data_IF_717444581667
#
_entry.id   IF_717444581667
#
_cell.length_a   1.000
_cell.length_b   1.000
_cell.length_c   1.000
_cell.angle_alpha   90.00
_cell.angle_beta   90.00
_cell.angle_gamma   90.00
#
_symmetry.space_group_name_H-M   'P 1'
#
loop_
_entity.id
_entity.type
_entity.pdbx_description
1 polymer ?
#
# COMPACT_ATOMS: atom_id res chain seq x y z
N UNK A 1 39.78 23.35 48.65
CA UNK A 1 38.84 22.86 47.97
C UNK A 1 38.18 23.59 46.70
N UNK A 2 38.69 25.20 46.81
CA UNK A 2 37.70 25.96 45.55
C UNK A 2 38.42 25.13 44.18
N UNK A 3 39.80 24.96 44.18
CA UNK A 3 40.25 24.06 43.12
C UNK A 3 39.57 22.57 42.89
N UNK A 4 39.41 22.02 43.33
CA UNK A 4 39.16 20.41 43.30
C UNK A 4 37.93 21.05 42.92
N UNK A 5 36.55 21.53 43.27
CA UNK A 5 35.25 21.85 42.98
C UNK A 5 35.37 22.15 41.72
N UNK A 6 36.30 22.87 41.00
CA UNK A 6 36.48 23.61 39.78
C UNK A 6 36.89 22.52 38.71
N UNK A 7 38.05 21.92 38.67
CA UNK A 7 38.49 20.65 38.34
C UNK A 7 37.41 19.98 38.00
N UNK A 8 36.43 19.30 39.16
CA UNK A 8 35.14 18.40 39.36
C UNK A 8 34.11 18.69 38.72
N UNK A 9 34.18 20.29 38.26
CA UNK A 9 32.78 20.87 37.14
C UNK A 9 32.92 20.37 36.33
N UNK A 10 34.55 20.93 36.00
CA UNK A 10 34.57 20.62 34.31
C UNK A 10 34.61 19.34 33.89
N UNK A 11 34.75 18.30 34.61
CA UNK A 11 35.17 16.39 34.32
C UNK A 11 33.37 16.37 34.32
N UNK A 12 32.69 16.16 34.95
CA UNK A 12 31.45 16.59 34.96
C UNK A 12 30.37 17.08 34.27
N UNK A 13 31.06 18.33 33.91
CA UNK A 13 30.53 19.21 32.26
C UNK A 13 31.05 18.16 31.23
N UNK A 14 32.53 17.97 30.84
CA UNK A 14 33.07 17.36 29.65
C UNK A 14 32.22 15.83 29.82
N UNK A 15 31.72 14.76 30.89
CA UNK A 15 31.14 13.67 30.45
C UNK A 15 30.11 13.94 30.12
N UNK A 16 29.33 14.93 30.81
CA UNK A 16 27.58 15.27 30.29
C UNK A 16 27.87 15.54 29.02
N UNK A 17 28.86 16.44 27.88
CA UNK A 17 28.44 17.19 27.07
C UNK A 17 29.40 15.31 25.65
N UNK A 18 30.14 14.86 26.37
CA UNK A 18 30.25 13.56 25.74
C UNK A 18 29.16 12.41 25.60
N UNK A 19 28.37 12.58 26.38
CA UNK A 19 27.38 11.44 26.67
C UNK A 19 26.01 12.11 25.70
N UNK A 20 25.52 13.76 25.67
CA UNK A 20 24.88 14.17 24.75
C UNK A 20 25.06 14.16 23.34
N UNK A 21 27.12 14.12 22.87
CA UNK A 21 27.27 13.80 21.39
C UNK A 21 27.19 12.09 21.00
N UNK A 22 27.80 11.06 22.15
CA UNK A 22 27.21 9.80 22.05
C UNK A 22 25.70 9.39 21.82
N UNK A 23 24.93 10.05 22.75
CA UNK A 23 23.88 9.78 22.32
C UNK A 23 22.97 10.63 20.69
N UNK A 24 23.58 11.48 20.69
CA UNK A 24 23.53 12.03 19.05
C UNK A 24 23.94 10.94 18.14
N UNK A 25 25.11 10.15 18.48
CA UNK A 25 25.66 9.41 17.78
C UNK A 25 25.07 8.07 17.69
N UNK A 26 24.51 7.87 18.65
CA UNK A 26 23.67 6.64 18.69
C UNK A 26 22.07 6.86 18.69
N UNK A 27 21.83 8.38 18.38
CA UNK A 27 19.99 8.15 18.06
C UNK A 27 20.21 8.22 16.67
N UNK A 28 18.81 7.23 16.25
CA UNK A 28 19.03 6.27 14.84
C UNK A 28 18.82 7.77 13.56
N UNK A 29 18.40 9.39 13.42
CA UNK A 29 18.57 10.06 12.26
C UNK A 29 20.09 10.18 11.93
N UNK A 30 21.54 9.61 12.43
CA UNK A 30 22.65 9.20 11.65
C UNK A 30 22.76 8.05 11.21
N UNK A 31 22.75 7.11 11.54
CA UNK A 31 22.74 5.58 10.83
C UNK A 31 21.37 5.92 10.27
N UNK A 32 21.70 6.64 8.99
CA UNK A 32 21.15 6.72 7.87
C UNK A 32 21.04 5.20 6.96
N UNK A 33 20.55 4.15 7.06
CA UNK A 33 20.23 3.23 6.13
C UNK A 33 20.74 3.58 4.95
N UNK A 34 21.29 3.45 4.34
CA UNK A 34 21.78 3.51 2.64
C UNK A 34 20.14 3.67 1.82
N UNK A 35 19.70 4.88 1.42
CA UNK A 35 18.55 4.64 0.84
C UNK A 35 18.06 3.52 -0.41
N UNK A 36 19.24 2.59 -0.53
CA UNK A 36 19.41 1.62 -1.79
C UNK A 36 18.60 0.64 -0.64
N UNK A 37 18.77 0.53 0.63
CA UNK A 37 18.33 -0.48 1.66
C UNK A 37 16.76 -0.60 1.90
N UNK A 38 16.16 0.55 1.77
CA UNK A 38 14.65 0.55 1.56
C UNK A 38 14.14 0.73 -0.16
N UNK A 39 14.89 1.27 -0.51
CA UNK A 39 14.73 1.32 -2.47
C UNK A 39 14.54 0.12 -3.06
N UNK A 40 15.71 -0.36 -3.06
CA UNK A 40 16.11 -1.22 -4.13
C UNK A 40 14.89 -2.87 -3.67
N UNK A 41 14.33 -3.16 -2.78
CA UNK A 41 13.12 -3.87 -2.51
C UNK A 41 11.98 -3.35 -3.23
N UNK A 42 11.63 -2.28 -3.15
CA UNK A 42 10.12 -1.45 -3.71
C UNK A 42 11.24 -1.56 -5.56
N UNK A 43 11.68 -1.17 -6.04
CA UNK A 43 11.99 -1.05 -7.06
C UNK A 43 12.19 -2.60 -7.79
N UNK A 44 12.60 -3.33 -7.26
CA UNK A 44 12.92 -4.79 -7.59
C UNK A 44 11.13 -5.50 -7.70
N UNK A 45 11.00 -5.53 -7.18
CA UNK A 45 9.56 -5.66 -6.84
C UNK A 45 8.34 -5.77 -7.99
N UNK A 46 8.35 -4.91 -8.76
CA UNK A 46 8.03 -5.14 -9.85
C UNK A 46 8.24 -5.98 -10.76
N UNK A 47 7.67 -6.82 -11.19
CA UNK A 47 8.68 -7.76 -12.43
C UNK A 47 8.94 -7.02 -13.94
N UNK A 48 10.30 -8.16 -14.22
CA UNK A 48 10.92 -7.62 -15.65
C UNK A 48 9.43 -7.70 -16.54
N UNK A 49 9.03 -7.49 -17.42
CA UNK A 49 8.34 -7.60 -18.54
C UNK A 49 8.97 -7.54 -20.28
N UNK A 50 10.16 -7.95 -19.87
CA UNK A 50 10.75 -8.41 -20.88
C UNK A 50 10.48 -9.83 -21.76
N UNK A 51 9.92 -10.54 -20.78
CA UNK A 51 9.53 -11.96 -21.77
C UNK A 51 7.90 -11.81 -22.55
N UNK A 52 7.76 -10.52 -22.35
CA UNK A 52 6.55 -10.08 -23.49
C UNK A 52 7.47 -10.16 -24.81
N UNK A 53 7.36 -11.02 -25.56
CA UNK A 53 7.88 -10.89 -27.12
C UNK A 53 6.96 -9.86 -28.18
N UNK A 54 5.70 -9.72 -27.50
CA UNK A 54 5.03 -8.75 -28.27
C UNK A 54 5.14 -7.09 -28.21
N UNK A 55 5.89 -6.16 -29.11
CA UNK A 55 6.42 -5.10 -28.10
C UNK A 55 5.56 -4.04 -28.09
N UNK A 56 4.11 -4.10 -28.84
CA UNK A 56 3.08 -3.17 -28.71
C UNK A 56 2.80 -3.39 -27.26
N UNK A 57 2.19 -4.86 -27.00
CA UNK A 57 1.53 -5.60 -25.67
C UNK A 57 2.86 -4.64 -24.25
N UNK A 58 4.08 -5.45 -24.37
CA UNK A 58 5.13 -4.97 -23.38
C UNK A 58 4.75 -3.26 -23.35
N UNK A 59 5.05 -2.59 -24.34
CA UNK A 59 4.87 -0.95 -24.45
C UNK A 59 4.07 -0.63 -23.57
N UNK A 60 2.55 -1.16 -24.01
CA UNK A 60 0.95 -1.51 -23.07
C UNK A 60 1.49 -1.72 -21.48
N UNK A 61 2.17 -2.70 -20.92
CA UNK A 61 2.31 -3.48 -20.06
C UNK A 61 3.08 -2.49 -19.14
N UNK A 62 4.19 -2.01 -19.76
CA UNK A 62 5.42 -0.92 -19.18
C UNK A 62 4.42 0.55 -18.50
N UNK A 63 3.18 0.55 -19.05
CA UNK A 63 2.44 2.41 -19.09
C UNK A 63 1.84 1.86 -17.81
N UNK A 64 1.30 0.19 -17.54
CA UNK A 64 0.24 0.14 -16.97
C UNK A 64 1.20 0.13 -15.66
N UNK A 65 2.59 -0.73 -15.42
CA UNK A 65 3.79 -0.56 -14.60
C UNK A 65 4.09 0.52 -13.68
N UNK A 66 4.61 1.09 -14.75
CA UNK A 66 4.38 2.88 -13.92
C UNK A 66 2.94 3.41 -13.33
N UNK A 67 2.06 3.03 -13.90
CA UNK A 67 0.67 3.76 -13.23
C UNK A 67 0.38 2.95 -12.16
N UNK A 68 0.57 1.81 -12.00
CA UNK A 68 0.98 0.92 -10.39
C UNK A 68 1.50 1.61 -9.45
N UNK A 69 2.67 1.41 -9.67
CA UNK A 69 3.87 1.83 -8.78
C UNK A 69 3.50 3.38 -8.52
N UNK A 70 3.31 4.65 -9.08
CA UNK A 70 3.35 5.95 -9.30
C UNK A 70 1.74 6.30 -8.30
N UNK A 71 0.81 5.39 -8.78
CA UNK A 71 -0.50 5.96 -7.89
C UNK A 71 -0.54 5.29 -7.10
N UNK A 72 0.15 4.79 -6.58
CA UNK A 72 0.35 4.04 -4.84
C UNK A 72 -0.14 2.38 -4.46
N UNK A 73 -1.00 1.86 -5.56
CA UNK A 73 -1.49 0.81 -5.58
C UNK A 73 -0.44 0.02 -4.91
N UNK A 74 1.06 -0.18 -4.48
CA UNK A 74 1.69 -1.03 -4.23
C UNK A 74 1.68 -0.90 -2.54
N UNK A 75 1.88 0.18 -2.36
CA UNK A 75 2.08 0.15 -1.20
C UNK A 75 0.37 0.14 -0.49
N UNK A 76 -0.55 -0.07 -0.45
CA UNK A 76 -2.02 -0.33 0.17
C UNK A 76 -2.11 -1.94 -0.61
N UNK A 77 -1.95 -2.58 -1.43
CA UNK A 77 -1.67 -4.23 -2.01
C UNK A 77 -1.07 -4.47 -1.92
N UNK A 78 0.45 -4.56 -1.22
CA UNK A 78 1.23 -5.43 -0.95
C UNK A 78 0.94 -5.39 0.54
N UNK A 79 1.49 -7.12 0.97
CA UNK A 79 0.81 -7.53 2.73
C UNK A 79 2.09 -6.77 3.20
N UNK A 80 1.55 -6.07 4.21
CA UNK A 80 3.18 -6.08 5.34
C UNK A 80 3.44 -7.04 6.35
N UNK A 81 4.34 -7.70 6.55
CA UNK A 81 4.70 -8.40 7.51
C UNK A 81 6.03 -7.37 8.90
N UNK A 82 6.37 -8.38 9.26
CA UNK A 82 6.52 -7.71 10.83
C UNK A 82 8.25 -7.03 10.74
N UNK A 83 8.76 -7.14 9.18
CA UNK A 83 9.88 -6.39 8.40
C UNK A 83 9.88 -5.57 7.67
N UNK A 84 8.28 -4.91 7.28
CA UNK A 84 7.82 -4.43 5.90
C UNK A 84 6.88 -4.93 5.23
N UNK A 85 6.95 -4.22 4.18
CA UNK A 85 6.55 -5.14 2.96
C UNK A 85 6.92 -6.32 2.50
N UNK A 86 6.40 -7.22 2.17
CA UNK A 86 6.35 -9.07 1.82
C UNK A 86 5.94 -8.70 0.44
N UNK A 87 7.30 -8.25 -0.29
CA UNK A 87 7.57 -8.27 -1.85
C UNK A 87 7.26 -9.78 -2.61
N UNK A 88 7.85 -10.74 -1.80
CA UNK A 88 7.81 -11.56 -2.62
C UNK A 88 6.05 -12.11 -2.78
N UNK A 89 4.83 -11.25 -2.00
CA UNK A 89 3.90 -11.17 -2.56
C UNK A 89 2.80 -10.19 -2.92
N UNK A 90 3.85 -9.40 -3.87
CA UNK A 90 3.63 -8.28 -4.26
C UNK A 90 2.22 -8.01 -4.73
N UNK A 91 1.30 -6.86 -4.74
CA UNK A 91 0.04 -6.86 -4.87
C UNK A 91 -1.07 -7.76 -4.59
N UNK A 92 -0.54 -8.98 -3.60
CA UNK A 92 -1.63 -10.02 -2.92
C UNK A 92 -2.43 -9.17 -2.12
N UNK A 93 -2.96 -8.31 -1.75
CA UNK A 93 -3.55 -7.59 -0.87
C UNK A 93 -3.27 -7.72 0.98
N UNK A 94 -4.25 -7.97 1.73
CA UNK A 94 -4.51 -8.37 2.64
C UNK A 94 -4.10 -7.05 4.06
N UNK A 95 -4.15 -6.08 3.51
CA UNK A 95 -3.48 -4.88 4.35
C UNK A 95 -4.83 -4.19 5.25
N UNK A 96 -5.17 -4.58 6.66
CA UNK A 96 -6.36 -3.70 7.11
C UNK A 96 -5.82 -1.87 7.41
N UNK A 97 -7.04 -1.30 6.92
CA UNK A 97 -7.46 0.25 7.53
C UNK A 97 -8.43 0.43 7.84
N UNK A 98 -8.78 1.41 9.00
CA UNK A 98 -9.63 1.52 9.74
C UNK A 98 -9.51 1.95 10.81
N UNK A 99 -10.60 2.05 11.45
CA UNK A 99 -10.86 2.43 12.74
C UNK A 99 -12.67 1.98 13.26
N UNK A 100 -12.60 1.67 14.76
CA UNK A 100 -13.83 1.11 15.23
C UNK A 100 -15.01 1.99 15.37
N UNK A 101 -14.82 2.79 14.72
CA UNK A 101 -15.56 3.85 13.89
C UNK A 101 -16.43 4.14 12.59
N UNK A 102 -15.46 3.51 12.13
CA UNK A 102 -15.65 3.26 10.49
C UNK A 102 -15.37 2.10 10.11
N UNK A 103 -15.09 1.25 10.91
CA UNK A 103 -14.98 -0.28 10.10
C UNK A 103 -13.50 -0.91 9.96
N UNK A 104 -13.18 -2.01 9.39
CA UNK A 104 -12.03 -2.66 9.31
C UNK A 104 -11.83 -2.72 7.59
N UNK A 105 -11.92 -1.95 6.28
CA UNK A 105 -11.06 -2.82 5.05
C UNK A 105 -10.01 -2.65 5.52
N UNK A 106 -10.31 -4.17 4.31
CA UNK A 106 -8.98 -5.06 4.15
C UNK A 106 -8.58 -4.67 2.44
N UNK A 107 -7.29 -4.58 2.16
CA UNK A 107 -7.08 -4.08 0.55
C UNK A 107 -7.01 -5.79 -0.35
N UNK A 108 -7.67 -5.85 -1.65
CA UNK A 108 -7.80 -6.78 -2.16
C UNK A 108 -6.31 -7.20 -2.83
N UNK A 109 -6.65 -8.91 -3.32
CA UNK A 109 -5.67 -9.40 -4.37
C UNK A 109 -5.70 -8.80 -5.57
N UNK A 110 -4.79 -7.97 -6.06
CA UNK A 110 -4.82 -7.79 -7.50
C UNK A 110 -4.16 -8.77 -8.54
N UNK A 111 -3.49 -9.71 -8.45
CA UNK A 111 -2.75 -10.72 -9.01
C UNK A 111 -3.93 -11.36 -9.19
N UNK A 112 -3.35 -12.35 -10.73
CA UNK A 112 -4.24 -12.47 -11.54
C UNK A 112 -5.02 -13.92 -11.09
N UNK A 113 -4.73 -14.23 -9.76
CA UNK A 113 -5.25 -15.25 -8.71
C UNK A 113 -6.53 -15.35 -9.37
N UNK A 114 -7.22 -16.55 -9.58
CA UNK A 114 -8.35 -17.29 -9.83
C UNK A 114 -9.30 -17.21 -8.99
N UNK A 115 -8.59 -17.55 -7.49
CA UNK A 115 -9.41 -17.94 -6.77
C UNK A 115 -9.98 -16.80 -5.89
N UNK A 116 -8.96 -15.64 -5.39
CA UNK A 116 -8.48 -15.10 -4.75
C UNK A 116 -8.06 -13.93 -5.30
N UNK A 117 -7.87 -13.85 -6.68
CA UNK A 117 -7.20 -12.55 -6.84
C UNK A 117 -8.51 -11.71 -7.83
N UNK A 118 -8.00 -11.11 -8.89
CA UNK A 118 -9.02 -10.85 -9.81
C UNK A 118 -8.89 -11.26 -11.15
N UNK A 119 -8.01 -13.02 -11.21
CA UNK A 119 -7.64 -13.52 -11.98
C UNK A 119 -9.69 -13.58 -12.90
N UNK A 120 -10.64 -13.82 -12.29
CA UNK A 120 -12.13 -14.12 -12.60
C UNK A 120 -12.84 -12.73 -12.86
N UNK A 121 -12.19 -12.03 -12.88
CA UNK A 121 -12.66 -10.81 -13.15
C UNK A 121 -13.09 -10.42 -15.16
N UNK A 122 -13.58 -9.76 -15.42
CA UNK A 122 -13.42 -9.29 -16.86
C UNK A 122 -12.39 -8.23 -17.18
N UNK A 123 -11.77 -7.45 -17.84
CA UNK A 123 -10.85 -6.83 -18.01
C UNK A 123 -12.00 -5.61 -17.82
N UNK A 124 -13.12 -5.31 -18.49
CA UNK A 124 -14.14 -4.12 -17.99
C UNK A 124 -14.73 -4.23 -16.71
N UNK A 125 -15.01 -5.32 -16.10
CA UNK A 125 -15.44 -4.92 -14.75
C UNK A 125 -14.18 -4.46 -13.61
N UNK A 126 -12.76 -4.77 -14.02
CA UNK A 126 -11.57 -3.99 -13.46
C UNK A 126 -11.47 -2.53 -13.90
N UNK A 127 -11.26 -2.46 -15.27
CA UNK A 127 -11.44 -1.19 -15.78
C UNK A 127 -12.78 0.38 -15.03
N UNK A 128 -14.03 -0.43 -14.90
CA UNK A 128 -15.11 -0.04 -14.25
C UNK A 128 -14.95 0.49 -12.79
N UNK A 129 -14.36 -0.39 -11.74
CA UNK A 129 -13.69 0.26 -10.90
C UNK A 129 -12.67 1.15 -10.59
N UNK A 130 -11.94 0.91 -11.52
CA UNK A 130 -10.86 2.12 -11.68
C UNK A 130 -11.43 3.17 -11.59
N UNK A 131 -12.50 2.90 -12.92
CA UNK A 131 -13.39 4.30 -13.10
C UNK A 131 -13.65 4.84 -12.36
N UNK A 132 -15.05 4.22 -11.38
CA UNK A 132 -16.34 4.35 -10.72
C UNK A 132 -15.72 4.13 -9.38
N UNK A 133 -15.04 3.54 -8.98
CA UNK A 133 -15.08 2.99 -7.38
C UNK A 133 -16.14 1.83 -7.47
N UNK A 134 -17.04 1.09 -8.64
CA UNK A 134 -18.48 0.34 -8.46
C UNK A 134 -17.80 -1.14 -8.73
N UNK A 135 -17.64 -1.83 -8.02
CA UNK A 135 -18.02 -3.07 -8.24
C UNK A 135 -19.12 -3.51 -9.81
N UNK A 136 -18.84 -4.54 -10.11
CA UNK A 136 -19.89 -5.37 -11.02
C UNK A 136 -21.01 -5.31 -10.33
N UNK A 137 -20.97 -6.13 -8.89
CA UNK A 137 -22.74 -6.42 -7.98
C UNK A 137 -23.48 -5.22 -7.78
N UNK A 138 -22.60 -3.74 -8.48
CA UNK A 138 -23.18 -2.50 -8.03
C UNK A 138 -22.73 -2.03 -5.97
N UNK A 139 -21.94 -2.86 -5.74
CA UNK A 139 -21.39 -2.30 -4.54
C UNK A 139 -20.20 -1.31 -4.54
N UNK A 140 -20.07 -0.01 -3.80
CA UNK A 140 -19.75 1.25 -4.24
C UNK A 140 -18.19 0.98 -3.41
N UNK A 141 -17.13 1.04 -3.35
CA UNK A 141 -15.60 0.90 -2.80
C UNK A 141 -15.92 2.39 -1.99
N UNK A 142 -15.61 2.31 -0.62
CA UNK A 142 -15.21 3.77 -0.25
C UNK A 142 -14.27 4.38 -0.52
N UNK A 143 -14.53 5.72 -0.77
CA UNK A 143 -13.19 6.58 -1.35
C UNK A 143 -12.42 7.07 -0.46
N UNK A 144 -12.52 6.57 1.11
CA UNK A 144 -11.53 6.80 2.04
C UNK A 144 -10.55 5.55 2.18
N UNK A 145 -11.48 4.38 1.78
CA UNK A 145 -10.79 2.71 1.95
C UNK A 145 -9.45 2.73 0.72
N UNK A 146 -10.44 3.22 -0.53
CA UNK A 146 -9.21 2.85 -1.79
C UNK A 146 -9.58 4.95 -2.26
N UNK A 147 -8.72 4.87 -2.29
CA UNK A 147 -8.80 6.91 -2.78
C UNK A 147 -9.37 7.02 -4.36
N UNK A 148 -10.02 6.03 -5.01
CA UNK A 148 -10.46 5.66 -6.39
C UNK A 148 -10.85 6.96 -6.94
N UNK A 149 -11.35 7.91 -6.70
CA UNK A 149 -11.04 9.14 -7.19
C UNK A 149 -10.47 9.76 -7.35
N UNK A 150 -9.12 9.71 -7.33
CA UNK A 150 -7.82 10.27 -7.28
C UNK A 150 -7.29 9.79 -8.57
N UNK A 151 -8.13 8.51 -9.46
CA UNK A 151 -7.40 7.74 -10.15
C UNK A 151 -8.82 7.56 -11.33
N UNK A 152 -9.98 7.93 -11.15
CA UNK A 152 -11.54 8.61 -11.94
C UNK A 152 -10.91 8.81 -13.32
N UNK A 153 -9.95 9.91 -13.28
CA UNK A 153 -9.50 10.99 -14.36
C UNK A 153 -8.30 10.26 -15.38
N UNK A 154 -8.14 8.57 -14.71
CA UNK A 154 -7.34 7.72 -15.93
C UNK A 154 -7.53 8.00 -17.08
N UNK A 155 -7.06 8.07 -18.77
CA UNK A 155 -7.85 8.10 -20.07
C UNK A 155 -8.07 6.18 -19.95
N UNK A 156 -9.05 5.87 -20.68
CA UNK A 156 -9.20 4.61 -21.16
C UNK A 156 -8.02 3.74 -21.40
N UNK A 157 -6.65 4.05 -22.24
CA UNK A 157 -5.88 3.43 -22.68
C UNK A 157 -5.20 3.07 -21.20
N UNK A 158 -4.72 4.02 -20.24
CA UNK A 158 -3.94 4.00 -18.61
C UNK A 158 -4.89 3.23 -17.87
N UNK A 159 -6.02 3.13 -18.30
CA UNK A 159 -7.21 2.08 -17.56
C UNK A 159 -6.33 0.55 -17.80
N UNK A 160 -6.69 0.26 -19.03
CA UNK A 160 -6.23 -0.65 -19.96
C UNK A 160 -4.91 -1.65 -20.07
N UNK A 161 -3.87 -0.30 -19.70
CA UNK A 161 -2.74 -0.41 -19.17
C UNK A 161 -2.17 -0.95 -17.79
N UNK A 162 -2.94 -0.66 -16.96
CA UNK A 162 -2.87 -1.27 -15.76
C UNK A 162 -3.27 -2.40 -15.78
N UNK A 163 -4.54 -2.68 -16.42
CA UNK A 163 -5.53 -3.78 -16.41
C UNK A 163 -4.54 -5.20 -16.66
N UNK A 164 -3.76 -4.40 -18.30
CA UNK A 164 -2.99 -5.28 -18.91
C UNK A 164 -1.73 -5.72 -18.01
N UNK A 165 -0.51 -4.66 -17.49
CA UNK A 165 0.15 -5.02 -16.29
C UNK A 165 -0.51 -5.99 -15.02
N UNK A 166 -1.33 -5.52 -14.53
CA UNK A 166 -1.96 -6.76 -13.53
C UNK A 166 -2.16 -8.27 -13.87
N UNK A 167 -2.62 -8.35 -15.46
CA UNK A 167 -2.52 -9.56 -16.19
C UNK A 167 -1.11 -10.77 -16.37
N UNK A 168 -0.30 -9.80 -15.97
CA UNK A 168 1.14 -10.41 -16.38
C UNK A 168 1.60 -10.57 -15.26
N UNK A 169 1.50 -10.61 -14.47
CA UNK A 169 1.54 -10.64 -12.36
C UNK A 169 1.72 -12.06 -12.18
N UNK A 170 2.52 -12.83 -11.62
CA UNK A 170 3.05 -14.28 -10.91
C UNK A 170 1.29 -14.22 -9.83
N UNK A 171 0.12 -15.13 -10.55
CA UNK A 171 -0.65 -15.43 -9.53
C UNK A 171 -0.28 -15.89 -7.99
N UNK A 172 -0.90 -14.58 -7.14
CA UNK A 172 -0.50 -14.73 -5.69
C UNK A 172 -1.88 -15.76 -4.96
N UNK A 173 -1.50 -16.77 -4.50
CA UNK A 173 -3.27 -17.36 -4.00
C UNK A 173 -2.76 -16.94 -2.48
N UNK A 174 -3.76 -15.91 -2.36
CA UNK A 174 -4.06 -15.19 -0.98
C UNK A 174 -5.42 -15.13 -0.51
N UNK A 175 -6.03 -15.42 0.13
CA UNK A 175 -7.45 -14.98 0.84
C UNK A 175 -7.76 -14.14 1.76
N UNK A 176 -7.73 -12.80 1.74
CA UNK A 176 -7.44 -11.74 2.60
C UNK A 176 -8.80 -11.71 3.57
N UNK A 177 -8.90 -11.00 4.83
CA UNK A 177 -9.71 -11.45 5.62
C UNK A 177 -10.40 -10.38 5.20
N UNK A 178 -12.27 -10.72 5.68
CA UNK A 178 -13.28 -9.92 5.45
C UNK A 178 -13.69 -8.90 6.22
N UNK A 179 -13.52 -7.94 5.62
CA UNK A 179 -13.70 -6.59 6.45
C UNK A 179 -15.01 -6.44 7.24
N UNK A 180 -14.54 -5.79 8.13
CA UNK A 180 -15.71 -5.41 9.71
C UNK A 180 -16.01 -4.26 9.60
N UNK A 181 -17.21 -4.40 9.75
CA UNK A 181 -18.39 -2.84 10.38
C UNK A 181 -18.23 -2.28 11.35
N UNK A 182 -18.33 -1.12 11.66
CA UNK A 182 -17.96 -0.29 13.08
C UNK A 182 -18.61 -1.16 13.83
N UNK A 183 -17.97 -1.13 15.03
CA UNK A 183 -18.40 -1.84 16.24
C UNK A 183 -19.95 -0.84 16.84
N UNK A 184 -19.78 0.56 16.73
CA UNK A 184 -20.87 1.46 17.36
C UNK A 184 -21.52 2.25 16.36
N UNK A 185 -22.79 2.18 15.66
CA UNK A 185 -23.03 3.26 14.78
C UNK A 185 -23.91 4.03 15.74
N UNK A 186 -23.03 5.70 16.31
CA UNK A 186 -23.50 6.27 16.17
C UNK A 186 -24.81 7.71 15.47
N UNK A 187 -24.53 7.09 13.98
CA UNK A 187 -25.50 7.67 13.62
C UNK A 187 -25.56 7.02 12.49
N UNK A 188 -27.12 6.39 12.16
CA UNK A 188 -27.53 5.83 11.36
C UNK A 188 -27.66 6.21 10.06
N UNK A 189 -27.92 7.15 9.78
CA UNK A 189 -27.49 8.21 8.02
C UNK A 189 -26.32 8.78 7.82
N UNK A 190 -25.01 8.39 8.23
CA UNK A 190 -23.96 8.54 7.65
C UNK A 190 -23.68 6.85 7.23
N UNK A 191 -24.16 5.91 7.97
CA UNK A 191 -23.59 4.52 8.03
C UNK A 191 -24.24 4.15 6.18
N UNK A 192 -25.41 4.72 6.31
CA UNK A 192 -26.14 4.40 4.68
C UNK A 192 -25.51 4.78 3.68
N UNK A 193 -24.77 6.16 3.63
CA UNK A 193 -23.88 6.49 2.50
C UNK A 193 -22.14 6.24 2.44
N UNK A 194 -21.55 5.79 4.12
CA UNK A 194 -20.28 5.00 4.10
C UNK A 194 -20.18 4.07 3.78
N UNK A 195 -21.27 2.65 4.61
CA UNK A 195 -20.73 1.89 4.72
C UNK A 195 -21.74 0.81 4.29
N UNK A 196 -22.98 1.31 3.65
CA UNK A 196 -23.98 -0.06 2.99
C UNK A 196 -23.53 -0.41 1.53
N UNK A 197 -22.35 1.05 1.34
CA UNK A 197 -21.75 0.41 -0.10
C UNK A 197 -20.76 -0.32 -0.06
N UNK A 198 -20.43 -0.64 1.00
CA UNK A 198 -19.25 -1.58 1.11
C UNK A 198 -19.31 -2.98 2.02
N UNK A 199 -20.46 -2.69 2.75
CA UNK A 199 -20.92 -3.43 3.64
C UNK A 199 -21.96 -4.63 3.45
N UNK A 200 -22.87 -3.85 2.46
CA UNK A 200 -24.40 -4.38 2.07
C UNK A 200 -24.09 -6.06 1.62
N UNK A 201 -25.13 -6.96 1.87
CA UNK A 201 -25.06 -8.24 1.53
C UNK A 201 -24.93 -8.18 -0.12
N UNK A 202 -24.58 -9.79 -0.20
CA UNK A 202 -23.92 -10.88 -1.39
C UNK A 202 -25.25 -10.35 -2.18
#
# INVERSE_FOLDING_TARGET
MKKFLKWLGIILGSLIVLAFFGFLYFIPPFTLAPPEEFSTPETNAPPSLEHITDTKERMIAERGKYLVTTTGCTGCHTPQGDKGPEWDRYLSGGNKFGSQKIGTFTTRNLTPDMETGIGSRSDEEIMNVLRSGVFHTGRIINHRAMPWTAITNLSEEDRYAIVKYLRYLKPVAHKIPDQLPPEHFEDTKAVEIFVVGDFGEK
#
